data_IF_821649621458
#
_entry.id   IF_821649621458
#
_cell.length_a   1.000
_cell.length_b   1.000
_cell.length_c   1.000
_cell.angle_alpha   90.00
_cell.angle_beta   90.00
_cell.angle_gamma   90.00
#
_symmetry.space_group_name_H-M   'P 1'
#
loop_
_entity.id
_entity.type
_entity.pdbx_description
1 polymer ?
#
# COMPACT_ATOMS: atom_id res chain seq x y z
N UNK A 1 -9.60 -3.27 -26.65
CA UNK A 1 -10.40 -2.75 -25.72
C UNK A 1 -10.18 -4.10 -24.42
N UNK A 2 -10.93 -5.18 -24.25
CA UNK A 2 -11.17 -6.32 -23.92
C UNK A 2 -9.33 -7.03 -24.12
N UNK A 3 -8.83 -6.59 -24.67
CA UNK A 3 -7.23 -7.33 -24.55
C UNK A 3 -6.67 -6.75 -23.24
N UNK A 4 -6.72 -5.35 -23.43
CA UNK A 4 -5.69 -4.46 -21.72
C UNK A 4 -6.64 -4.62 -20.81
N UNK A 5 -7.65 -4.67 -21.08
CA UNK A 5 -8.59 -5.21 -19.41
C UNK A 5 -8.06 -6.49 -18.87
N UNK A 6 -7.98 -7.40 -20.03
CA UNK A 6 -7.88 -8.41 -19.61
C UNK A 6 -6.01 -9.16 -18.94
N UNK A 7 -5.13 -8.26 -19.41
CA UNK A 7 -3.74 -7.72 -19.39
C UNK A 7 -3.81 -7.27 -17.52
N UNK A 8 -4.43 -6.33 -17.39
CA UNK A 8 -4.52 -5.21 -16.37
C UNK A 8 -5.55 -6.07 -15.16
N UNK A 9 -6.14 -7.29 -15.44
CA UNK A 9 -6.99 -7.94 -14.06
C UNK A 9 -5.81 -9.23 -13.69
N UNK A 10 -5.05 -9.55 -15.08
CA UNK A 10 -3.61 -10.39 -14.76
C UNK A 10 -3.05 -10.09 -13.72
N UNK A 11 -2.04 -8.75 -14.15
CA UNK A 11 -0.90 -8.21 -13.98
C UNK A 11 -2.36 -7.69 -12.04
N UNK A 12 -3.18 -7.18 -11.60
CA UNK A 12 -3.61 -7.19 -11.00
C UNK A 12 -4.11 -8.40 -9.61
N UNK A 13 -4.26 -9.53 -10.06
CA UNK A 13 -4.08 -10.60 -9.95
C UNK A 13 -2.94 -11.23 -9.07
N UNK A 14 -1.74 -11.13 -10.24
CA UNK A 14 -0.60 -11.39 -9.68
C UNK A 14 0.31 -10.48 -8.74
N UNK A 15 -0.26 -9.39 -8.92
CA UNK A 15 0.22 -8.25 -7.50
C UNK A 15 -0.73 -8.27 -5.94
N UNK A 16 -1.71 -8.80 -5.89
CA UNK A 16 -2.33 -9.44 -4.77
C UNK A 16 -1.72 -10.84 -4.44
N UNK A 17 -1.61 -11.66 -5.38
CA UNK A 17 -0.64 -12.83 -4.79
C UNK A 17 0.46 -12.64 -3.92
N UNK A 18 1.64 -11.84 -4.99
CA UNK A 18 2.65 -10.89 -4.83
C UNK A 18 2.37 -10.34 -2.98
N UNK A 19 1.30 -9.61 -3.09
CA UNK A 19 1.60 -9.06 -1.59
C UNK A 19 0.95 -9.98 -0.57
N UNK A 20 0.63 -10.97 -1.02
CA UNK A 20 -0.31 -12.12 0.22
C UNK A 20 1.20 -12.57 0.80
N UNK A 21 1.79 -13.30 -0.44
CA UNK A 21 3.59 -13.82 -0.01
C UNK A 21 4.09 -13.03 0.50
N UNK A 22 4.28 -11.49 0.66
CA UNK A 22 5.17 -10.63 0.75
C UNK A 22 4.75 -10.28 2.79
N UNK A 23 3.65 -10.77 3.05
CA UNK A 23 2.94 -10.06 4.26
C UNK A 23 3.15 -11.22 5.12
N UNK A 24 3.33 -12.55 4.72
CA UNK A 24 4.00 -13.64 5.39
C UNK A 24 5.68 -13.67 5.41
N UNK A 25 6.22 -12.46 4.89
CA UNK A 25 7.67 -12.51 4.90
C UNK A 25 7.52 -10.89 6.38
N UNK A 26 7.47 -11.00 7.44
CA UNK A 26 7.63 -10.27 8.37
C UNK A 26 8.86 -9.86 8.83
N UNK A 27 9.61 -8.67 8.97
CA UNK A 27 10.61 -8.24 9.67
C UNK A 27 10.55 -7.77 11.27
N UNK A 28 9.52 -7.41 11.46
CA UNK A 28 9.10 -7.42 12.59
C UNK A 28 7.11 -7.29 12.56
N UNK A 29 7.15 -7.84 14.30
CA UNK A 29 5.67 -7.61 13.87
C UNK A 29 5.62 -7.05 15.42
N UNK A 30 4.48 -6.10 16.08
CA UNK A 30 4.10 -5.26 16.84
C UNK A 30 2.89 -5.94 17.43
N UNK A 31 2.33 -6.08 18.67
CA UNK A 31 1.25 -6.56 19.60
C UNK A 31 -0.21 -7.18 19.21
N UNK A 32 -0.27 -5.31 18.69
CA UNK A 32 -1.58 -5.15 18.13
C UNK A 32 -1.79 -5.48 16.12
N UNK A 33 -0.91 -6.27 15.88
CA UNK A 33 -1.03 -6.65 14.53
C UNK A 33 -0.50 -5.64 13.50
N UNK A 34 0.29 -4.92 13.95
CA UNK A 34 0.92 -4.28 13.47
C UNK A 34 2.32 -4.77 12.32
N UNK A 35 2.49 -4.71 11.12
CA UNK A 35 4.24 -5.19 10.91
C UNK A 35 4.77 -4.88 10.03
N UNK A 36 6.37 -4.49 10.15
CA UNK A 36 7.02 -4.18 9.20
C UNK A 36 7.20 -5.58 7.99
N UNK A 37 6.32 -5.42 6.69
CA UNK A 37 6.13 -5.99 5.73
C UNK A 37 6.45 -5.60 4.32
N UNK A 38 6.18 -6.25 2.99
CA UNK A 38 6.57 -5.49 2.05
C UNK A 38 5.30 -5.81 1.32
N UNK A 39 3.94 -5.99 1.67
CA UNK A 39 2.90 -5.87 1.34
C UNK A 39 2.54 -5.00 0.17
N UNK A 40 2.51 -3.54 0.41
CA UNK A 40 2.57 -2.25 -0.15
C UNK A 40 2.82 -2.29 -1.25
N UNK A 41 4.50 -2.85 -1.33
CA UNK A 41 5.03 -2.79 -2.68
C UNK A 41 3.98 -3.39 -4.37
N UNK A 42 3.28 -4.72 -4.08
CA UNK A 42 3.15 -5.16 -5.00
C UNK A 42 1.94 -4.02 -5.57
N UNK A 43 0.56 -3.65 -4.34
CA UNK A 43 0.14 -2.47 -4.80
C UNK A 43 0.10 -1.33 -5.50
N UNK A 44 1.74 -0.58 -4.75
CA UNK A 44 2.23 0.82 -5.50
C UNK A 44 2.39 0.19 -6.81
N UNK A 45 3.62 -1.07 -7.01
CA UNK A 45 3.53 -1.33 -8.70
C UNK A 45 2.96 -0.98 -9.64
N UNK A 46 1.46 -1.56 -8.98
CA UNK A 46 0.14 -1.53 -10.20
C UNK A 46 -0.04 0.11 -10.31
N UNK A 47 -0.51 0.90 -8.91
CA UNK A 47 -0.70 1.93 -8.96
C UNK A 47 0.25 3.33 -10.13
N UNK A 48 1.56 2.70 -10.02
CA UNK A 48 2.69 3.31 -10.59
C UNK A 48 2.69 2.62 -12.19
N UNK A 49 1.88 1.77 -12.19
CA UNK A 49 2.01 1.09 -13.70
C UNK A 49 0.72 0.97 -14.32
N UNK A 50 -0.56 1.28 -13.71
CA UNK A 50 -1.56 1.33 -14.31
C UNK A 50 -2.07 2.64 -14.03
N UNK A 51 -2.13 3.17 -13.27
CA UNK A 51 -2.82 4.51 -12.42
C UNK A 51 -3.60 4.15 -11.14
N UNK A 52 -4.06 5.34 -10.27
CA UNK A 52 -5.03 4.89 -9.27
C UNK A 52 -5.88 4.17 -9.20
N UNK A 53 -6.82 3.80 -9.98
CA UNK A 53 -7.90 2.86 -9.89
C UNK A 53 -7.30 1.79 -10.14
N UNK A 54 -6.96 1.42 -10.86
CA UNK A 54 -6.30 -0.19 -10.45
C UNK A 54 -5.22 -0.38 -9.86
N UNK A 55 -4.61 0.37 -9.24
CA UNK A 55 -4.18 0.21 -8.00
C UNK A 55 -5.39 0.43 -6.61
N UNK A 56 -6.17 0.76 -6.75
CA UNK A 56 -6.97 0.78 -5.28
C UNK A 56 -8.08 -0.58 -5.61
N UNK A 57 -8.14 -0.74 -7.33
CA UNK A 57 -8.71 -2.26 -6.84
C UNK A 57 -7.78 -3.55 -6.41
N UNK A 58 -6.46 -3.32 -6.73
CA UNK A 58 -5.21 -4.34 -6.34
C UNK A 58 -5.54 -3.99 -4.88
N UNK A 59 -5.44 -3.12 -4.37
CA UNK A 59 -5.46 -2.71 -2.65
C UNK A 59 -6.68 -3.25 -2.14
N UNK A 60 -8.35 -2.68 -2.62
CA UNK A 60 -9.29 -3.53 -2.23
C UNK A 60 -9.28 -4.96 -2.11
N UNK A 61 -8.84 -5.49 -3.37
CA UNK A 61 -9.04 -7.08 -3.25
C UNK A 61 -7.76 -7.86 -2.35
N UNK A 62 -6.47 -7.34 -2.41
CA UNK A 62 -5.62 -7.69 -1.33
C UNK A 62 -6.20 -7.44 -0.04
N UNK A 63 -6.49 -6.57 0.25
CA UNK A 63 -7.31 -6.19 1.75
C UNK A 63 -8.42 -7.38 2.04
N UNK A 64 -9.35 -7.47 1.11
CA UNK A 64 -10.30 -8.82 1.35
C UNK A 64 -9.31 -10.03 1.11
N UNK A 65 -8.41 -10.34 0.65
CA UNK A 65 -7.18 -11.50 0.42
C UNK A 65 -6.68 -11.46 1.92
N UNK A 66 -6.00 -10.69 2.56
CA UNK A 66 -5.52 -10.28 3.82
C UNK A 66 -6.74 -11.13 4.84
N UNK A 67 -8.08 -10.52 4.63
CA UNK A 67 -9.18 -11.08 5.67
C UNK A 67 -9.46 -12.39 5.90
N UNK A 68 -9.00 -13.42 4.27
CA UNK A 68 -8.98 -14.71 4.56
C UNK A 68 -8.05 -15.39 5.14
N UNK A 69 -6.70 -14.53 5.56
CA UNK A 69 -5.44 -15.43 5.75
C UNK A 69 -5.10 -15.05 7.40
N UNK A 70 -5.98 -14.67 8.14
CA UNK A 70 -6.03 -14.77 9.82
C UNK A 70 -6.32 -12.99 10.17
N UNK A 71 -7.48 -12.78 10.09
CA UNK A 71 -8.16 -11.32 10.75
C UNK A 71 -7.82 -11.27 11.66
N UNK A 72 -7.70 -9.75 12.82
CA UNK A 72 -8.01 -9.73 13.87
C UNK A 72 -9.38 -8.71 13.95
N UNK A 73 -10.27 -9.07 13.75
CA UNK A 73 -11.81 -8.12 13.68
C UNK A 73 -12.01 -7.96 15.39
N UNK A 74 -12.41 -6.64 15.49
CA UNK A 74 -13.23 -6.42 16.86
C UNK A 74 -14.41 -5.86 16.38
N UNK A 75 -14.17 -5.15 15.28
CA UNK A 75 -15.99 -4.47 14.87
C UNK A 75 -16.11 -4.00 13.07
N UNK A 76 -17.00 -4.08 12.74
CA UNK A 76 -17.29 -4.28 11.22
C UNK A 76 -16.71 -2.70 10.65
N UNK A 77 -16.93 -1.90 11.08
CA UNK A 77 -16.27 -0.68 10.63
C UNK A 77 -14.72 -0.83 10.80
N UNK A 78 -14.10 -1.46 11.71
CA UNK A 78 -12.64 -1.34 12.07
C UNK A 78 -12.11 -2.54 11.22
N UNK A 79 -13.07 -3.34 10.82
CA UNK A 79 -12.31 -4.42 9.89
C UNK A 79 -12.45 -3.76 8.07
N UNK A 80 -13.61 -2.72 8.25
CA UNK A 80 -13.14 -1.68 6.99
C UNK A 80 -12.24 -0.82 6.96
N UNK A 81 -11.70 -0.39 7.67
CA UNK A 81 -10.52 0.64 7.76
C UNK A 81 -9.22 -0.47 7.65
N UNK A 82 -9.26 -1.72 8.36
CA UNK A 82 -7.60 -1.95 8.91
C UNK A 82 -7.23 -3.08 7.52
N UNK A 83 -8.55 -3.39 6.90
CA UNK A 83 -8.27 -4.63 5.42
C UNK A 83 -8.51 -3.77 4.38
N UNK A 84 -9.97 -3.51 3.14
CA UNK A 84 -10.09 -3.04 1.91
C UNK A 84 -10.39 -1.68 2.12
N UNK A 85 -10.20 -1.47 2.85
CA UNK A 85 -9.91 0.78 2.65
C UNK A 85 -8.61 0.94 3.59
N UNK A 86 -7.99 0.55 3.89
CA UNK A 86 -6.41 0.45 4.12
C UNK A 86 -5.20 0.52 2.95
N UNK A 87 -5.89 -0.85 2.47
CA UNK A 87 -4.80 -1.14 0.95
C UNK A 87 -5.54 -0.85 -0.37
N UNK A 88 -6.88 -0.08 -0.60
CA UNK A 88 -7.58 0.85 -1.40
C UNK A 88 -6.69 1.74 -1.35
N UNK A 89 -6.88 2.66 -0.13
CA UNK A 89 -5.77 3.85 -0.25
C UNK A 89 -4.30 4.22 -0.07
N UNK A 90 -3.59 3.00 -0.54
CA UNK A 90 -2.28 2.70 -1.14
C UNK A 90 -2.30 3.04 -2.81
N UNK A 91 -3.36 2.59 -3.28
CA UNK A 91 -3.83 3.00 -4.74
C UNK A 91 -3.38 4.10 -5.24
N UNK A 92 -3.58 5.39 -4.15
CA UNK A 92 -3.65 6.64 -4.56
C UNK A 92 -2.38 6.81 -5.03
N UNK A 93 -0.83 6.14 -4.62
CA UNK A 93 0.12 6.36 -5.54
C UNK A 93 0.21 6.71 -6.98
N UNK A 94 -0.58 6.16 -7.83
CA UNK A 94 -0.96 5.99 -9.16
C UNK A 94 -1.84 7.38 -9.70
N UNK A 95 -2.01 8.50 -8.71
CA UNK A 95 -2.17 9.85 -9.25
C UNK A 95 -1.06 10.57 -9.66
N UNK A 96 -0.20 10.09 -9.44
CA UNK A 96 1.33 10.45 -9.62
C UNK A 96 2.06 9.94 -11.20
N UNK A 97 1.34 9.02 -11.68
CA UNK A 97 1.51 8.26 -12.73
C UNK A 97 2.63 8.87 -14.07
N UNK A 98 1.58 10.05 -14.42
CA UNK A 98 1.99 10.78 -15.53
C UNK A 98 3.13 12.01 -15.14
N UNK A 99 3.52 11.97 -13.53
CA UNK A 99 4.40 13.33 -13.19
C UNK A 99 5.67 11.99 -13.43
N UNK A 100 6.02 10.99 -13.43
CA UNK A 100 7.27 9.91 -12.98
C UNK A 100 7.76 9.70 -14.69
N UNK A 101 8.33 10.54 -14.90
CA UNK A 101 8.82 10.79 -16.35
C UNK A 101 10.53 10.06 -16.17
N UNK A 102 10.96 8.86 -16.14
CA UNK A 102 12.46 8.16 -15.96
C UNK A 102 13.34 9.08 -17.13
N UNK A 103 12.83 9.60 -18.11
CA UNK A 103 13.95 10.18 -19.23
C UNK A 103 14.39 11.68 -18.34
N UNK A 104 13.73 12.54 -17.46
CA UNK A 104 13.61 13.50 -16.30
C UNK A 104 14.74 12.82 -15.06
N UNK A 105 15.59 12.18 -15.26
CA UNK A 105 16.09 11.67 -13.79
C UNK A 105 16.13 12.48 -12.84
N UNK A 106 15.98 13.69 -12.50
CA UNK A 106 16.33 14.21 -11.12
C UNK A 106 14.69 14.70 -10.60
N UNK A 107 13.91 15.30 -11.43
CA UNK A 107 12.32 15.37 -10.75
C UNK A 107 11.55 14.26 -10.65
N UNK A 108 12.31 12.77 -11.26
CA UNK A 108 11.64 11.63 -11.34
C UNK A 108 11.44 10.89 -10.11
N UNK A 109 12.70 10.73 -9.11
CA UNK A 109 12.83 10.38 -7.82
C UNK A 109 11.93 11.03 -6.48
N UNK A 110 11.39 12.39 -6.95
CA UNK A 110 11.22 13.14 -6.10
C UNK A 110 9.07 12.77 -6.10
N UNK A 111 8.64 12.92 -7.47
CA UNK A 111 7.52 12.20 -7.84
C UNK A 111 7.14 11.06 -7.31
N UNK A 112 8.12 10.04 -7.11
CA UNK A 112 7.92 8.66 -6.81
C UNK A 112 8.10 8.69 -5.56
N UNK A 113 8.59 9.50 -4.27
CA UNK A 113 8.76 9.61 -3.41
C UNK A 113 7.52 10.04 -3.08
N UNK A 114 6.60 11.39 -3.31
CA UNK A 114 5.50 11.58 -3.51
C UNK A 114 4.23 10.77 -3.44
N UNK A 115 4.48 9.78 -4.48
CA UNK A 115 3.39 8.64 -4.74
C UNK A 115 3.34 7.82 -3.67
N UNK A 116 4.18 7.45 -3.42
CA UNK A 116 4.47 6.29 -2.18
C UNK A 116 4.14 6.92 -0.48
N UNK A 117 4.73 7.90 -0.79
CA UNK A 117 4.21 8.70 0.63
C UNK A 117 2.55 9.27 0.29
N UNK A 118 1.89 9.37 -0.64
CA UNK A 118 0.39 9.45 -0.43
C UNK A 118 -0.10 8.49 -0.66
N UNK A 119 0.09 7.11 -0.75
CA UNK A 119 -0.61 5.80 -0.37
C UNK A 119 -0.12 5.17 0.41
N UNK A 120 0.94 5.58 1.44
CA UNK A 120 1.26 4.96 2.40
C UNK A 120 0.72 5.72 3.77
N UNK A 121 0.48 7.47 3.53
CA UNK A 121 -0.43 8.39 4.17
C UNK A 121 -2.18 7.85 4.21
N UNK A 122 -2.35 7.53 3.34
CA UNK A 122 -3.82 6.83 3.28
C UNK A 122 -3.88 5.84 4.01
N UNK A 123 -3.25 4.67 3.61
CA UNK A 123 -3.10 3.34 4.77
C UNK A 123 -2.68 4.06 6.16
N UNK A 124 -2.23 4.75 6.53
CA UNK A 124 -1.49 5.82 7.88
C UNK A 124 -3.42 6.12 8.28
N UNK A 125 -3.85 6.87 8.01
CA UNK A 125 -5.08 7.73 7.94
C UNK A 125 -6.24 6.79 8.27
N UNK A 126 -6.34 5.82 7.94
CA UNK A 126 -7.23 4.56 7.81
C UNK A 126 -7.03 3.60 8.82
N UNK A 127 -5.34 3.45 9.19
CA UNK A 127 -5.20 2.91 10.33
C UNK A 127 -5.37 3.56 11.59
N UNK A 128 -4.76 4.94 11.73
CA UNK A 128 -4.99 5.82 12.54
C UNK A 128 -6.35 6.02 13.18
N UNK A 129 -7.38 6.27 12.82
CA UNK A 129 -8.86 5.77 13.03
C UNK A 129 -9.20 4.51 13.06
N UNK A 130 -8.80 3.32 12.76
CA UNK A 130 -9.39 2.33 13.80
C UNK A 130 -8.56 2.36 14.98
N UNK A 131 -7.64 2.78 14.80
CA UNK A 131 -6.60 2.46 16.41
C UNK A 131 -7.08 3.35 17.30
N UNK A 132 -7.22 4.52 17.15
CA UNK A 132 -8.23 5.72 17.58
C UNK A 132 -9.69 5.06 18.41
N UNK A 133 -10.35 4.96 17.82
CA UNK A 133 -11.69 4.14 17.90
C UNK A 133 -12.26 2.93 18.64
N UNK A 134 -10.99 2.14 18.48
CA UNK A 134 -11.54 0.75 18.39
C UNK A 134 -10.12 0.04 19.40
N UNK A 135 -8.93 0.44 19.41
CA UNK A 135 -7.51 -0.25 19.97
C UNK A 135 -7.16 1.13 20.70
N UNK A 136 -8.65 2.16 21.52
CA UNK A 136 -7.91 3.14 22.55
C UNK A 136 -7.31 2.26 24.04
N UNK A 137 -8.27 1.01 24.49
CA UNK A 137 -7.89 0.10 25.50
C UNK A 137 -6.74 -0.06 25.61
N UNK A 138 -5.76 0.14 24.53
CA UNK A 138 -4.35 -0.60 24.48
C UNK A 138 -3.40 1.11 24.94
N UNK A 139 -3.98 1.75 25.10
CA UNK A 139 -3.33 3.73 25.58
C UNK A 139 -2.78 3.43 26.45
N UNK A 140 -1.56 3.37 27.44
CA UNK A 140 -0.94 3.78 28.30
C UNK A 140 -1.70 4.41 29.21
N UNK A 141 -2.39 4.72 30.69
CA UNK A 141 -2.42 5.08 31.58
C UNK A 141 -2.31 6.43 31.47
N UNK A 142 -3.35 7.83 31.33
CA UNK A 142 -3.14 8.87 31.05
C UNK A 142 -2.73 9.34 29.67
N UNK A 143 -2.28 8.18 28.55
CA UNK A 143 -2.21 8.90 27.06
C UNK A 143 -3.23 8.90 26.05
N UNK A 144 -3.65 10.11 25.23
CA UNK A 144 -4.77 10.15 24.88
C UNK A 144 -4.75 9.19 23.49
N UNK A 145 -5.86 8.54 23.43
CA UNK A 145 -6.05 7.49 22.28
C UNK A 145 -5.07 7.51 20.89
N UNK A 146 -5.79 9.24 20.39
CA UNK A 146 -5.35 9.99 19.13
C UNK A 146 -3.80 9.75 18.91
N UNK A 147 -3.04 10.06 19.85
CA UNK A 147 -1.87 10.05 20.35
C UNK A 147 -1.06 8.58 20.26
N UNK A 148 -1.74 7.93 20.72
CA UNK A 148 -1.40 6.59 20.86
C UNK A 148 -1.45 6.03 19.52
N UNK A 149 -2.70 5.53 19.07
CA UNK A 149 -3.27 5.56 17.56
C UNK A 149 -2.02 5.96 16.60
N UNK A 150 -1.37 7.36 16.48
CA UNK A 150 -0.61 7.68 15.98
C UNK A 150 0.68 7.15 15.78
N UNK A 151 1.75 7.38 17.02
CA UNK A 151 2.59 6.94 17.36
C UNK A 151 2.74 5.33 17.02
N UNK A 152 1.68 4.02 17.24
CA UNK A 152 1.92 3.07 17.18
C UNK A 152 2.02 2.35 15.62
N UNK A 153 0.82 3.40 14.80
CA UNK A 153 0.70 3.01 13.55
C UNK A 153 1.88 3.63 12.91
N UNK A 154 2.62 4.80 13.03
CA UNK A 154 3.78 5.55 12.08
C UNK A 154 5.03 4.57 12.55
N UNK A 155 5.09 3.89 13.92
CA UNK A 155 6.61 3.30 14.05
C UNK A 155 6.50 1.69 12.91
N UNK A 156 5.54 1.02 12.82
CA UNK A 156 5.49 -0.20 11.56
C UNK A 156 5.79 0.43 10.47
N UNK A 157 4.68 1.39 9.89
CA UNK A 157 4.45 1.95 8.59
C UNK A 157 5.29 2.49 8.21
N UNK A 158 5.92 3.80 8.72
CA UNK A 158 6.55 4.36 8.10
C UNK A 158 7.86 3.34 7.68
N UNK A 159 8.79 2.91 8.59
CA UNK A 159 9.57 1.56 7.93
C UNK A 159 9.48 0.77 6.61
N UNK A 160 7.88 0.20 6.92
CA UNK A 160 7.65 -0.40 5.76
C UNK A 160 7.59 0.39 4.53
N UNK A 161 7.15 1.72 4.30
CA UNK A 161 6.83 2.59 3.34
C UNK A 161 7.99 3.17 2.75
N UNK A 162 9.26 3.12 3.21
CA UNK A 162 10.62 3.47 3.45
C UNK A 162 11.32 2.15 2.72
N UNK A 163 11.43 1.21 3.17
CA UNK A 163 11.49 -0.27 2.71
C UNK A 163 10.93 -0.33 0.92
N UNK A 164 9.38 -0.12 1.38
CA UNK A 164 8.54 -0.27 -0.04
C UNK A 164 9.40 0.72 -0.94
N UNK A 165 9.73 1.84 -0.38
CA UNK A 165 10.22 3.43 -1.73
C UNK A 165 11.90 2.62 -2.16
N UNK A 166 12.62 2.17 -1.56
CA UNK A 166 13.64 2.01 -1.61
C UNK A 166 13.39 0.72 -2.65
N UNK A 167 13.42 -0.40 -2.60
CA UNK A 167 12.98 -1.39 -3.78
C UNK A 167 12.69 -0.95 -4.77
N UNK A 168 11.41 -0.15 -4.53
CA UNK A 168 10.56 0.46 -6.19
C UNK A 168 11.64 0.93 -7.34
N UNK A 169 12.37 1.60 -6.74
CA UNK A 169 13.45 2.48 -7.15
C UNK A 169 13.79 1.44 -8.07
N UNK A 170 14.63 0.51 -8.30
CA UNK A 170 15.18 -0.40 -9.23
C UNK A 170 14.45 -1.05 -10.36
N UNK A 171 12.93 -1.27 -9.60
CA UNK A 171 11.81 -1.90 -10.09
C UNK A 171 11.04 -1.07 -10.98
N UNK A 172 10.99 0.42 -10.40
CA UNK A 172 10.00 0.97 -11.70
C UNK A 172 10.82 1.30 -13.11
N UNK A 173 11.72 0.96 -13.73
CA UNK A 173 12.76 0.90 -14.81
C UNK A 173 12.29 -0.02 -15.54
N UNK A 174 12.40 -1.10 -14.78
CA UNK A 174 11.97 -2.79 -15.28
C UNK A 174 10.51 -2.86 -16.04
N UNK A 175 9.44 -2.80 -15.00
CA UNK A 175 8.28 -2.80 -14.62
C UNK A 175 7.40 -1.89 -15.34
N UNK A 176 8.01 -0.82 -15.69
CA UNK A 176 7.22 0.74 -16.29
C UNK A 176 7.60 0.93 -17.73
N UNK A 177 8.90 0.57 -17.67
CA UNK A 177 9.64 1.28 -19.22
C UNK A 177 9.12 -0.09 -20.46
N UNK A 178 7.90 -0.56 -20.53
CA UNK A 178 7.87 -1.48 -21.21
C UNK A 178 6.44 -0.78 -21.80
N UNK A 179 6.71 0.01 -23.07
CA UNK A 179 6.06 0.59 -23.91
C UNK A 179 6.38 1.91 -24.76
N UNK A 180 7.79 1.46 -25.01
CA UNK A 180 8.89 2.53 -26.03
C UNK A 180 9.14 1.61 -27.37
N UNK A 181 9.63 0.43 -27.44
CA UNK A 181 9.46 -0.56 -28.63
C UNK A 181 9.19 -1.25 -29.57
N UNK A 182 7.67 -1.71 -29.50
CA UNK A 182 6.82 -2.44 -30.02
C UNK A 182 5.65 -1.86 -30.67
N UNK A 183 5.96 -0.55 -31.23
CA UNK A 183 5.01 -0.13 -32.02
C UNK A 183 5.57 0.69 -33.43
N UNK A 184 6.82 0.40 -33.86
CA UNK A 184 7.36 0.91 -34.88
C UNK A 184 6.44 -0.12 -35.74
#
# INVERSE_FOLDING_TARGET
MKRNQIRIMTEIGMAVALSAILNFIVLWRMPQGGSLSLEMLPILIIALRRGAGPGMIAGVVYGLVQLALGPFIVHPAQLILDYPLAYMLVGLAGIFLNKINLKAKSSTYGWLLLAVLTGGLGRFISHFFSGAIFFAQYAPEGQNPWVYSAIYNITYLLPSLLLSYIIIIPLIRILVIDKGENQR
#
